data_IF_736027648473
#
_entry.id   IF_736027648473
#
_cell.length_a   1.000
_cell.length_b   1.000
_cell.length_c   1.000
_cell.angle_alpha   90.00
_cell.angle_beta   90.00
_cell.angle_gamma   90.00
#
_symmetry.space_group_name_H-M   'P 1'
#
loop_
_entity.id
_entity.type
_entity.pdbx_description
1 polymer ?
#
# COMPACT_ATOMS: atom_id res chain seq x y z
N UNK A 1 29.58 0.43 16.02
CA UNK A 1 28.03 1.43 15.95
C UNK A 1 27.01 0.45 16.56
N UNK A 2 26.87 0.43 17.99
CA UNK A 2 25.47 0.06 18.80
C UNK A 2 24.29 0.46 18.23
N UNK A 3 23.49 -0.24 17.78
CA UNK A 3 21.95 0.05 17.10
C UNK A 3 20.98 -0.70 18.27
N UNK A 4 20.83 0.47 18.72
CA UNK A 4 19.60 -0.52 19.98
C UNK A 4 18.52 -1.13 19.17
N UNK A 5 18.42 -2.30 19.73
CA UNK A 5 17.28 -3.40 19.38
C UNK A 5 16.16 -3.96 20.12
N UNK A 6 15.95 -2.54 21.21
CA UNK A 6 15.33 -2.82 22.06
C UNK A 6 14.09 -2.77 21.91
N UNK A 7 13.84 -1.89 21.05
CA UNK A 7 11.96 -1.97 20.14
C UNK A 7 11.48 -3.66 19.39
N UNK A 8 12.56 -4.49 18.89
CA UNK A 8 12.45 -5.71 18.68
C UNK A 8 12.52 -6.96 19.71
N UNK A 9 13.74 -6.84 20.53
CA UNK A 9 13.44 -7.97 21.39
C UNK A 9 12.95 -8.13 22.97
N UNK A 10 12.41 -6.47 23.28
CA UNK A 10 11.60 -6.69 23.93
C UNK A 10 10.42 -7.15 24.60
N UNK A 11 9.92 -6.94 23.48
CA UNK A 11 8.17 -7.81 23.38
C UNK A 11 8.23 -9.57 24.10
N UNK A 12 9.61 -9.95 22.99
CA UNK A 12 9.97 -11.34 23.20
C UNK A 12 10.14 -12.04 24.42
N UNK A 13 11.39 -10.70 25.41
CA UNK A 13 11.68 -11.22 26.72
C UNK A 13 10.97 -10.68 28.26
N UNK A 14 10.25 -9.62 27.80
CA UNK A 14 10.16 -8.86 28.70
C UNK A 14 8.42 -8.72 28.75
N UNK A 15 7.72 -9.19 28.00
CA UNK A 15 6.28 -9.26 28.05
C UNK A 15 5.86 -10.77 27.93
N UNK A 16 4.20 -10.92 28.05
CA UNK A 16 3.52 -11.85 27.49
C UNK A 16 2.68 -11.24 25.98
N UNK A 17 2.88 -10.53 25.37
CA UNK A 17 2.43 -10.38 23.86
C UNK A 17 2.23 -11.35 23.43
N UNK A 18 1.12 -10.93 22.05
CA UNK A 18 1.05 -12.04 20.89
C UNK A 18 1.64 -11.25 19.56
N UNK A 19 1.80 -11.97 18.53
CA UNK A 19 1.56 -11.31 17.14
C UNK A 19 0.27 -11.30 16.74
N UNK A 20 -0.26 -10.57 15.95
CA UNK A 20 -1.08 -9.79 15.30
C UNK A 20 -1.01 -8.40 14.59
N UNK A 21 -0.62 -8.88 13.33
CA UNK A 21 -0.43 -7.67 11.81
C UNK A 21 -1.55 -7.81 10.79
N UNK A 22 -2.04 -7.04 10.72
CA UNK A 22 -3.60 -6.67 9.64
C UNK A 22 -3.43 -5.71 8.64
N UNK A 23 -4.22 -5.78 7.69
CA UNK A 23 -4.52 -4.66 7.26
C UNK A 23 -5.57 -3.80 7.26
N UNK A 24 -5.20 -2.45 7.45
CA UNK A 24 -5.67 -1.63 8.10
C UNK A 24 -6.45 -1.22 6.97
N UNK A 25 -5.71 -0.05 6.02
CA UNK A 25 -6.40 0.49 4.89
C UNK A 25 -5.70 0.38 3.58
N UNK A 26 -6.25 0.41 2.40
CA UNK A 26 -5.61 0.43 1.27
C UNK A 26 -6.11 1.44 0.38
N UNK A 27 -5.60 2.83 0.04
CA UNK A 27 -5.68 3.69 -1.11
C UNK A 27 -5.17 3.75 -2.07
N UNK A 28 -6.10 3.63 -3.15
CA UNK A 28 -6.02 3.50 -4.35
C UNK A 28 -5.48 5.42 -5.01
N UNK A 29 -4.54 5.51 -5.83
CA UNK A 29 -4.71 6.99 -5.91
C UNK A 29 -4.41 6.99 -7.78
N UNK A 30 -5.00 8.05 -8.29
CA UNK A 30 -4.69 8.70 -9.34
C UNK A 30 -3.84 9.56 -9.74
N UNK A 31 -2.99 9.84 -10.92
CA UNK A 31 -2.08 10.34 -10.94
C UNK A 31 -2.63 11.78 -12.52
N UNK A 32 -1.71 12.51 -11.75
CA UNK A 32 -2.34 13.78 -12.94
C UNK A 32 -1.92 15.22 -12.99
N UNK A 33 -1.36 15.80 -13.66
CA UNK A 33 -0.99 16.96 -13.75
C UNK A 33 -1.76 18.25 -13.23
N UNK A 34 -3.03 18.21 -13.32
CA UNK A 34 -4.13 19.10 -13.37
C UNK A 34 -3.93 19.05 -11.62
N UNK A 35 -3.73 20.45 -11.40
CA UNK A 35 -3.58 20.79 -10.20
C UNK A 35 -5.10 20.44 -8.90
N UNK A 36 -5.44 19.74 -7.76
CA UNK A 36 -6.52 19.71 -6.94
C UNK A 36 -6.32 21.13 -6.21
N UNK A 37 -7.02 21.44 -5.37
CA UNK A 37 -7.11 22.58 -4.68
C UNK A 37 -5.54 22.97 -3.12
N UNK A 38 -5.37 21.18 -2.85
CA UNK A 38 -4.02 20.84 -2.03
C UNK A 38 -2.60 21.45 -2.55
N UNK A 39 -3.18 20.44 -3.66
CA UNK A 39 -2.28 20.81 -5.25
C UNK A 39 -1.35 22.01 -5.25
N UNK A 40 -2.69 23.03 -5.49
CA UNK A 40 -1.75 24.36 -5.55
C UNK A 40 -2.08 25.08 -4.49
N UNK A 41 -2.35 24.96 -3.12
CA UNK A 41 -2.00 25.47 -1.73
C UNK A 41 -0.41 24.85 -1.88
N UNK A 42 0.03 23.64 -2.36
CA UNK A 42 1.37 22.75 -1.89
C UNK A 42 2.29 23.79 -3.17
N UNK A 43 1.85 24.17 -4.33
CA UNK A 43 2.74 24.67 -5.16
C UNK A 43 2.61 25.85 -4.74
N UNK A 44 2.08 26.71 -4.18
CA UNK A 44 2.24 28.22 -3.86
C UNK A 44 3.18 28.12 -2.49
N UNK A 45 2.80 27.79 -1.73
CA UNK A 45 3.80 27.25 -0.23
C UNK A 45 5.21 27.29 -0.52
N UNK A 46 5.56 26.31 -1.95
CA UNK A 46 7.28 26.61 -2.61
C UNK A 46 7.78 26.92 -3.42
N UNK A 47 6.28 28.14 -4.23
CA UNK A 47 7.09 29.06 -5.09
C UNK A 47 7.47 28.18 -6.34
N UNK A 48 6.23 27.04 -6.50
CA UNK A 48 6.80 26.30 -7.32
C UNK A 48 5.26 26.75 -8.61
N UNK A 49 5.44 26.34 -9.84
CA UNK A 49 4.34 26.38 -10.56
C UNK A 49 3.53 25.22 -10.64
N UNK A 50 2.50 25.37 -10.21
CA UNK A 50 1.49 24.16 -9.95
C UNK A 50 1.37 23.45 -11.41
N UNK A 51 1.81 23.67 -12.54
CA UNK A 51 1.03 22.62 -13.99
C UNK A 51 2.74 21.79 -14.31
N UNK A 52 3.60 22.62 -13.18
CA UNK A 52 5.00 21.76 -13.37
C UNK A 52 5.16 20.47 -12.51
N UNK A 53 4.50 20.18 -11.64
CA UNK A 53 4.04 19.21 -10.59
C UNK A 53 3.35 18.01 -10.90
N UNK A 54 3.52 17.35 -10.63
CA UNK A 54 2.56 15.51 -10.59
C UNK A 54 1.92 15.74 -9.04
N UNK A 55 0.33 15.42 -9.26
CA UNK A 55 0.20 14.95 -8.04
C UNK A 55 -0.49 13.31 -8.24
N UNK A 56 -0.32 13.32 -7.00
CA UNK A 56 -1.23 11.86 -6.90
C UNK A 56 -2.96 12.16 -5.99
N UNK A 57 -3.95 11.81 -5.95
CA UNK A 57 -5.42 12.14 -5.57
C UNK A 57 -5.73 11.15 -5.49
N UNK A 58 -5.99 10.65 -3.65
CA UNK A 58 -6.38 9.38 -3.20
C UNK A 58 -8.26 9.04 -3.65
N UNK A 59 -8.38 7.98 -3.96
CA UNK A 59 -9.99 7.54 -3.97
C UNK A 59 -10.68 8.32 -2.91
N UNK A 60 -11.84 9.30 -3.23
CA UNK A 60 -12.61 9.52 -1.85
C UNK A 60 -12.44 11.43 -1.88
N UNK A 61 -11.14 11.59 -2.62
CA UNK A 61 -10.56 13.05 -2.50
C UNK A 61 -11.27 13.93 -3.57
N UNK A 62 -11.28 15.09 -3.51
CA UNK A 62 -12.02 15.68 -4.53
C UNK A 62 -11.23 16.01 -5.60
N UNK A 63 -11.56 16.55 -7.12
CA UNK A 63 -10.67 15.95 -8.42
C UNK A 63 -10.47 14.06 -8.19
N UNK A 64 -10.64 13.08 -7.79
CA UNK A 64 -10.55 12.22 -7.99
C UNK A 64 -10.90 11.60 -9.21
N UNK A 65 -12.31 11.50 -9.54
CA UNK A 65 -12.90 11.12 -10.63
C UNK A 65 -12.28 12.13 -12.57
N UNK A 66 -12.27 13.62 -12.11
CA UNK A 66 -11.52 14.04 -12.64
C UNK A 66 -10.29 13.34 -13.31
N UNK A 67 -9.13 13.04 -12.30
CA UNK A 67 -7.77 12.82 -12.56
C UNK A 67 -8.12 11.04 -12.57
N UNK A 68 -9.00 10.35 -12.34
CA UNK A 68 -9.05 9.07 -13.03
C UNK A 68 -9.55 9.02 -14.58
N UNK A 69 -10.67 9.92 -15.38
CA UNK A 69 -11.53 10.41 -16.22
C UNK A 69 -10.42 11.04 -17.27
N UNK A 70 -9.65 12.11 -17.08
CA UNK A 70 -8.69 12.99 -17.50
C UNK A 70 -7.38 12.80 -16.86
N UNK A 71 -6.94 11.90 -16.28
CA UNK A 71 -5.51 11.80 -15.93
C UNK A 71 -4.81 11.08 -17.60
N UNK A 72 -3.90 11.15 -17.46
CA UNK A 72 -2.97 10.58 -18.12
C UNK A 72 -1.89 9.36 -17.87
N UNK A 73 -1.14 8.98 -18.43
CA UNK A 73 -0.88 7.52 -17.76
C UNK A 73 0.67 8.14 -17.49
N UNK A 74 1.23 8.07 -16.47
CA UNK A 74 2.80 8.65 -15.59
C UNK A 74 3.49 8.87 -16.86
N UNK A 75 3.46 8.17 -17.86
CA UNK A 75 4.82 8.24 -19.09
C UNK A 75 4.02 9.63 -19.93
N UNK A 76 2.76 9.77 -20.01
CA UNK A 76 2.21 10.89 -21.26
C UNK A 76 2.33 12.38 -20.22
N UNK A 77 2.99 12.20 -18.68
CA UNK A 77 2.84 13.19 -18.52
C UNK A 77 3.66 14.12 -19.10
N UNK A 78 3.83 15.24 -19.09
CA UNK A 78 4.93 16.08 -19.75
C UNK A 78 5.89 16.27 -18.79
N UNK A 79 5.52 16.55 -17.43
CA UNK A 79 6.96 16.76 -16.91
C UNK A 79 8.08 15.82 -16.48
N UNK A 80 7.00 14.28 -16.25
CA UNK A 80 7.81 13.00 -16.08
C UNK A 80 8.33 12.98 -17.70
N UNK A 81 8.17 13.06 -18.97
CA UNK A 81 8.24 12.59 -19.71
C UNK A 81 9.51 13.41 -20.31
N UNK A 82 9.44 14.56 -20.19
CA UNK A 82 10.73 15.29 -20.36
C UNK A 82 11.82 15.31 -19.38
N UNK A 83 11.70 14.67 -18.00
CA UNK A 83 12.69 14.23 -16.89
C UNK A 83 12.75 13.08 -17.84
N UNK A 84 12.49 11.85 -18.13
CA UNK A 84 13.08 10.92 -18.74
C UNK A 84 13.45 11.24 -19.97
N UNK A 85 13.68 12.02 -20.89
CA UNK A 85 14.00 12.46 -22.00
C UNK A 85 15.15 13.17 -21.56
N UNK A 86 15.75 13.78 -20.93
CA UNK A 86 16.75 14.66 -20.35
C UNK A 86 17.98 13.77 -19.60
N UNK A 87 17.19 13.11 -18.67
CA UNK A 87 18.00 12.41 -17.67
C UNK A 87 18.72 10.45 -18.05
N UNK A 88 17.86 9.94 -18.99
CA UNK A 88 18.14 8.59 -19.49
C UNK A 88 18.33 8.76 -21.02
N UNK A 89 19.38 7.29 -21.44
CA UNK A 89 19.39 6.96 -22.95
C UNK A 89 18.98 5.83 -23.34
N UNK A 90 18.34 6.33 -24.69
CA UNK A 90 17.35 5.27 -25.67
C UNK A 90 16.97 3.69 -24.85
N UNK A 91 18.18 2.92 -24.72
CA UNK A 91 17.87 1.68 -24.04
C UNK A 91 17.59 1.62 -22.50
N UNK A 92 17.94 2.57 -21.98
CA UNK A 92 17.22 3.11 -20.43
C UNK A 92 15.40 3.04 -20.43
N UNK A 93 14.98 3.91 -21.18
CA UNK A 93 14.13 3.89 -21.91
C UNK A 93 13.19 2.91 -22.05
N UNK A 94 13.78 2.33 -22.63
CA UNK A 94 13.44 1.34 -23.16
C UNK A 94 13.21 -0.01 -22.21
N UNK A 95 13.59 0.26 -21.00
CA UNK A 95 13.48 -0.61 -20.04
C UNK A 95 12.54 -0.46 -19.09
N UNK A 96 12.69 1.09 -18.70
CA UNK A 96 11.21 2.17 -18.04
C UNK A 96 9.75 1.82 -19.01
N UNK A 97 9.74 1.49 -19.89
CA UNK A 97 8.31 0.82 -20.52
C UNK A 97 7.86 -0.28 -19.66
N UNK A 98 7.79 -0.16 -18.73
CA UNK A 98 6.82 -0.40 -17.66
C UNK A 98 6.52 0.14 -15.98
N UNK A 99 6.05 1.76 -17.16
CA UNK A 99 5.74 2.60 -16.00
C UNK A 99 4.76 1.82 -15.28
N UNK A 100 4.42 2.67 -13.82
CA UNK A 100 3.21 1.80 -13.23
C UNK A 100 2.08 2.96 -12.88
N UNK A 101 1.18 1.92 -13.60
CA UNK A 101 -0.27 2.40 -13.58
C UNK A 101 -1.35 2.89 -12.74
N UNK A 102 -0.87 1.82 -11.78
CA UNK A 102 -1.33 2.00 -10.89
C UNK A 102 -0.90 2.01 -9.08
N UNK A 103 -1.46 3.13 -8.11
CA UNK A 103 -0.89 3.56 -7.10
C UNK A 103 -1.48 3.16 -6.09
N UNK A 104 -0.83 2.76 -4.81
CA UNK A 104 -1.54 2.40 -3.80
C UNK A 104 -0.90 2.36 -2.70
N UNK A 105 -1.24 3.38 -1.42
CA UNK A 105 -0.90 2.96 -0.27
C UNK A 105 -1.88 1.97 0.77
N UNK A 106 -1.17 0.82 0.80
CA UNK A 106 -1.26 0.14 2.07
C UNK A 106 -0.81 0.40 3.21
N UNK A 107 -2.09 0.51 4.28
CA UNK A 107 -1.25 0.87 5.92
C UNK A 107 -1.46 -0.38 6.36
N UNK A 108 -0.67 -1.05 6.90
CA UNK A 108 -0.71 -1.87 7.92
C UNK A 108 -0.61 -1.88 9.46
N UNK A 109 -1.07 -2.66 10.19
CA UNK A 109 -1.47 -2.16 11.59
C UNK A 109 -1.23 -3.60 12.00
N UNK A 110 0.00 -3.34 13.37
CA UNK A 110 0.39 -4.42 14.31
C UNK A 110 -0.21 -4.04 15.50
N UNK A 111 -1.55 -4.65 16.26
CA UNK A 111 -2.17 -4.25 17.24
C UNK A 111 -1.73 -5.72 18.19
N UNK A 112 -0.96 -6.10 17.69
CA UNK A 112 0.47 -7.03 18.29
C UNK A 112 1.35 -6.69 18.73
N UNK A 113 1.41 -6.94 20.46
CA UNK A 113 3.36 -6.40 20.89
C UNK A 113 4.19 -7.11 20.25
N UNK A 114 3.95 -8.31 19.37
CA UNK A 114 5.28 -9.03 19.10
C UNK A 114 5.76 -8.59 17.96
N UNK A 115 6.94 -8.26 17.50
CA UNK A 115 7.43 -7.66 16.07
C UNK A 115 8.17 -8.70 15.50
N UNK A 116 6.98 -8.69 14.03
CA UNK A 116 7.62 -9.98 13.39
C UNK A 116 7.68 -9.23 11.71
N UNK A 117 8.52 -10.13 10.90
CA UNK A 117 8.53 -9.73 9.50
C UNK A 117 6.94 -9.31 9.09
N UNK A 118 6.70 -8.52 8.11
CA UNK A 118 5.37 -8.45 7.62
C UNK A 118 5.59 -9.28 5.78
N UNK A 119 4.91 -10.30 6.03
CA UNK A 119 4.65 -11.44 4.79
C UNK A 119 3.18 -10.67 3.91
N UNK A 120 3.43 -10.02 2.66
CA UNK A 120 2.28 -9.99 2.10
C UNK A 120 2.00 -10.87 0.90
N UNK A 121 1.18 -11.13 0.21
CA UNK A 121 0.51 -11.52 -0.88
C UNK A 121 0.01 -10.41 -1.85
N UNK A 122 0.15 -10.05 -2.96
CA UNK A 122 -0.68 -9.11 -3.93
C UNK A 122 -1.30 -9.95 -4.85
N UNK A 123 -2.31 -10.20 -4.88
CA UNK A 123 -3.06 -10.71 -6.21
C UNK A 123 -3.30 -9.35 -7.12
N UNK A 124 -3.57 -9.66 -8.35
CA UNK A 124 -3.56 -9.02 -9.26
C UNK A 124 -4.62 -9.54 -10.37
N UNK A 125 -5.12 -8.72 -11.12
CA UNK A 125 -6.24 -8.58 -11.90
C UNK A 125 -6.16 -9.30 -13.55
N UNK A 126 -4.97 -10.00 -13.53
CA UNK A 126 -4.83 -11.02 -14.68
C UNK A 126 -4.22 -12.49 -13.81
N UNK A 127 -4.72 -12.75 -12.40
CA UNK A 127 -4.52 -13.77 -11.63
C UNK A 127 -3.09 -14.10 -11.64
N UNK A 128 -2.11 -13.18 -11.83
CA UNK A 128 -0.65 -13.34 -11.37
C UNK A 128 -0.69 -13.06 -9.96
N UNK A 129 0.11 -13.72 -8.91
CA UNK A 129 0.29 -13.30 -7.51
C UNK A 129 1.76 -13.04 -6.78
N UNK A 130 2.16 -12.03 -6.19
CA UNK A 130 3.56 -11.76 -6.16
C UNK A 130 3.58 -11.75 -4.15
N UNK A 131 4.65 -11.99 -4.08
CA UNK A 131 4.23 -12.50 -2.11
C UNK A 131 5.86 -11.85 -2.07
N UNK A 132 5.75 -10.93 -1.30
CA UNK A 132 6.52 -9.68 -0.86
C UNK A 132 6.91 -10.24 0.80
N UNK A 133 8.06 -10.39 1.15
CA UNK A 133 8.46 -10.77 2.85
C UNK A 133 8.88 -8.96 3.12
N UNK A 134 8.20 -8.05 4.06
CA UNK A 134 9.15 -6.91 4.36
C UNK A 134 9.97 -7.46 5.90
N UNK A 135 11.05 -7.00 6.04
CA UNK A 135 11.98 -6.94 7.60
C UNK A 135 11.34 -6.61 8.76
N UNK A 136 11.29 -7.01 9.59
CA UNK A 136 10.92 -6.63 10.83
C UNK A 136 11.34 -5.26 11.05
N UNK A 137 12.49 -4.67 10.81
CA UNK A 137 13.05 -3.23 10.56
C UNK A 137 11.50 -2.34 9.80
N UNK A 138 11.18 -2.56 9.86
CA UNK A 138 9.68 -1.89 9.14
C UNK A 138 8.74 -0.69 9.81
N UNK A 139 8.98 -1.69 11.42
CA UNK A 139 8.51 -1.33 12.67
C UNK A 139 9.10 -0.22 13.06
N UNK A 140 10.34 -0.06 13.05
CA UNK A 140 11.65 0.77 13.67
C UNK A 140 11.02 1.92 14.20
N UNK A 141 10.26 2.75 13.60
CA UNK A 141 10.14 4.01 13.67
C UNK A 141 8.57 4.37 14.30
N UNK A 142 7.67 3.41 13.84
CA UNK A 142 6.55 3.42 14.35
C UNK A 142 5.77 1.90 14.56
N UNK A 143 6.39 1.43 15.62
CA UNK A 143 5.73 0.24 15.87
C UNK A 143 4.38 -0.21 15.62
N UNK A 144 3.44 0.76 15.48
CA UNK A 144 2.20 0.03 15.49
C UNK A 144 1.69 0.55 14.06
N UNK A 145 1.62 0.58 13.21
CA UNK A 145 1.43 0.97 12.05
C UNK A 145 2.82 1.27 10.92
N UNK A 146 2.45 0.73 9.69
CA UNK A 146 3.62 0.93 9.14
C UNK A 146 2.71 1.10 7.28
N UNK A 147 2.58 2.26 6.65
CA UNK A 147 2.62 2.75 5.76
C UNK A 147 3.38 2.27 4.14
N UNK A 148 2.86 1.62 3.31
CA UNK A 148 4.03 0.97 1.77
C UNK A 148 3.19 1.73 0.85
N UNK A 149 4.06 2.62 -0.06
CA UNK A 149 3.68 2.63 -1.55
C UNK A 149 3.94 1.76 -2.59
N UNK A 150 2.90 1.33 -2.95
CA UNK A 150 2.90 0.45 -4.17
C UNK A 150 2.79 0.82 -5.56
N UNK A 151 3.88 0.81 -6.41
CA UNK A 151 3.43 1.51 -7.76
C UNK A 151 3.38 0.09 -8.72
N UNK A 152 2.56 -0.49 -9.01
CA UNK A 152 2.23 -1.58 -10.33
C UNK A 152 2.00 -0.87 -11.70
N UNK A 153 2.03 -1.88 -12.74
CA UNK A 153 1.33 -1.91 -13.55
C UNK A 153 0.20 -2.27 -13.96
N UNK A 154 -0.16 -3.09 -12.89
CA UNK A 154 -1.20 -4.37 -13.11
C UNK A 154 -2.12 -3.73 -12.04
N UNK A 155 -3.76 -3.98 -11.97
CA UNK A 155 -4.56 -3.34 -10.76
C UNK A 155 -4.71 -4.35 -9.76
N UNK A 156 -4.50 -4.33 -8.62
CA UNK A 156 -4.55 -5.16 -7.03
C UNK A 156 -5.85 -5.62 -6.67
N UNK A 157 -6.56 -6.60 -6.44
CA UNK A 157 -7.49 -7.42 -6.32
C UNK A 157 -7.60 -7.67 -5.43
N UNK A 158 -6.62 -8.34 -4.78
CA UNK A 158 -7.07 -9.01 -3.34
C UNK A 158 -5.29 -8.98 -2.62
N UNK A 159 -5.09 -8.84 -1.09
CA UNK A 159 -3.53 -8.09 -0.79
C UNK A 159 -3.90 -8.96 0.84
N UNK A 160 -3.34 -10.42 0.85
CA UNK A 160 -3.42 -11.20 1.80
C UNK A 160 -2.10 -11.17 3.15
N UNK A 161 -2.40 -10.56 4.45
CA UNK A 161 -0.99 -10.89 5.00
C UNK A 161 -1.22 -12.35 5.70
N UNK A 162 0.19 -12.82 5.41
CA UNK A 162 0.69 -14.21 5.79
C UNK A 162 -0.42 -15.20 5.36
N UNK A 163 -0.27 -15.52 4.05
CA UNK A 163 -1.03 -16.33 3.22
C UNK A 163 -1.07 -18.01 3.63
N UNK A 164 0.76 -18.15 3.82
CA UNK A 164 1.25 -19.78 4.45
C UNK A 164 0.77 -19.71 6.02
N UNK A 165 0.42 -18.88 7.24
CA UNK A 165 0.55 -18.89 8.31
C UNK A 165 1.85 -18.89 9.07
N UNK A 166 2.80 -18.05 8.50
CA UNK A 166 4.42 -18.50 8.98
C UNK A 166 4.10 -17.29 10.19
N UNK A 167 3.57 -16.23 9.97
CA UNK A 167 3.66 -15.66 11.47
C UNK A 167 2.37 -16.05 12.52
N UNK A 168 2.83 -16.81 13.89
CA UNK A 168 2.29 -17.36 14.88
C UNK A 168 0.80 -16.18 15.11
N UNK A 169 -0.03 -15.43 13.87
CA UNK A 169 -0.62 -14.79 14.31
C UNK A 169 -2.08 -15.04 14.93
N UNK A 170 -2.47 -14.32 15.80
CA UNK A 170 -3.99 -14.63 16.65
C UNK A 170 -5.37 -14.60 16.11
N UNK A 171 -4.95 -13.21 15.07
CA UNK A 171 -6.62 -13.01 14.26
C UNK A 171 -6.24 -12.91 12.96
N UNK A 172 -6.68 -13.82 11.73
CA UNK A 172 -6.60 -13.40 10.76
C UNK A 172 -8.02 -12.82 10.18
N UNK A 173 -8.73 -12.35 10.52
CA UNK A 173 -9.60 -12.25 10.28
C UNK A 173 -9.55 -10.34 9.64
N UNK A 174 -8.14 -9.80 10.01
CA UNK A 174 -7.87 -8.52 9.41
C UNK A 174 -6.82 -8.86 8.08
N UNK A 175 -6.44 -10.03 7.95
CA UNK A 175 -5.22 -10.31 7.12
C UNK A 175 -5.78 -10.21 5.80
N UNK A 176 -7.27 -9.71 5.15
CA UNK A 176 -7.50 -10.06 3.86
C UNK A 176 -8.09 -8.50 3.79
N UNK A 177 -7.69 -8.02 2.64
CA UNK A 177 -8.49 -6.63 1.23
C UNK A 177 -8.95 -7.54 0.65
N UNK A 178 -9.96 -7.30 -0.11
CA UNK A 178 -11.37 -6.48 0.60
C UNK A 178 -11.64 -7.49 1.91
N UNK A 179 -11.91 -7.03 2.77
CA UNK A 179 -12.31 -8.03 3.92
C UNK A 179 -13.09 -8.58 3.63
N UNK A 180 -12.69 -10.39 4.15
CA UNK A 180 -13.36 -11.42 3.36
C UNK A 180 -14.45 -11.59 4.79
N UNK A 181 -16.01 -11.23 4.53
CA UNK A 181 -17.03 -11.34 4.76
C UNK A 181 -17.09 -13.07 5.62
N UNK A 182 -16.39 -13.40 6.44
CA UNK A 182 -16.39 -14.90 6.93
C UNK A 182 -17.87 -15.10 8.20
N UNK A 183 -19.22 -16.25 7.33
CA UNK A 183 -20.06 -16.39 8.11
C UNK A 183 -19.33 -16.78 9.59
N UNK A 184 -20.44 -16.32 10.38
CA UNK A 184 -20.08 -16.41 12.12
C UNK A 184 -20.53 -18.15 12.23
N UNK A 185 -19.90 -19.07 13.28
CA UNK A 185 -20.68 -19.89 13.81
C UNK A 185 -21.97 -19.72 13.75
N UNK A 186 -22.69 -18.65 14.32
CA UNK A 186 -23.82 -18.56 14.77
C UNK A 186 -24.44 -18.52 13.71
N UNK A 187 -24.08 -17.48 12.93
CA UNK A 187 -25.14 -17.63 10.84
C UNK A 187 -25.02 -18.97 10.15
N UNK A 188 -23.63 -19.98 10.61
CA UNK A 188 -23.65 -20.84 10.19
C UNK A 188 -24.66 -22.11 10.98
N UNK A 189 -24.67 -22.01 12.20
CA UNK A 189 -25.70 -22.46 13.17
C UNK A 189 -27.72 -22.47 12.83
N UNK A 190 -27.61 -20.99 12.21
CA UNK A 190 -28.77 -20.40 12.29
C UNK A 190 -29.53 -20.71 10.88
N UNK A 191 -28.73 -20.71 9.94
CA UNK A 191 -28.66 -21.48 7.89
C UNK A 191 -29.04 -22.33 8.27
N UNK A 192 -27.95 -23.91 9.51
CA UNK A 192 -28.57 -25.45 9.55
C UNK A 192 -29.87 -25.47 9.97
N UNK A 193 -30.32 -24.61 10.65
CA UNK A 193 -31.72 -24.87 11.63
C UNK A 193 -32.92 -24.45 10.72
N UNK A 194 -33.04 -23.48 9.64
CA UNK A 194 -33.90 -22.99 8.50
C UNK A 194 -34.63 -24.11 7.29
N UNK A 195 -33.41 -24.90 7.38
CA UNK A 195 -33.34 -26.09 6.31
C UNK A 195 -34.06 -27.07 7.35
#
# INVERSE_FOLDING_TARGET
SAVDLDWFWRGWFYTTDYTDIGIKEVKKFAVTNNPNENGKKLAEQYNIDPNSLVYFIGEGDEGYDDAVKNGQSMEDLPTVKEYIMDNFTPEQQKNMKKSPKYFYQVTFDKPGGLVMPLIVEYEYNDGSKEKITYPAQIWRLNDKEVSRAIATDKEIVAITVDPDLETADIDTSNNSWPKEVKESDFDKFKNKIKD
#
